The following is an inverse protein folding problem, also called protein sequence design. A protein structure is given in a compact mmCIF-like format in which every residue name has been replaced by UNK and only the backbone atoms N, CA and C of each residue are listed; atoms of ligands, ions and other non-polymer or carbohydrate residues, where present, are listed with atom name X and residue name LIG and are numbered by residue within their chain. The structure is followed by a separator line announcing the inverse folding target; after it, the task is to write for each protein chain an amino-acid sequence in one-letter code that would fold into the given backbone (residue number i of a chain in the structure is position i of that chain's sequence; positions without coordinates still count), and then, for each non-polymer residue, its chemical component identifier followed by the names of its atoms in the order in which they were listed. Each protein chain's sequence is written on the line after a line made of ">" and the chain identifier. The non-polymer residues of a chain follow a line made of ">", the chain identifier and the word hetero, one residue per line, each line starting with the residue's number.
data_IF_199987213439
#
_entry.id   IF_199987213439
#
_cell.length_a   1.000
_cell.length_b   1.000
_cell.length_c   1.000
_cell.angle_alpha   90.00
_cell.angle_beta   90.00
_cell.angle_gamma   90.00
#
_symmetry.space_group_name_H-M   'P 1'
#
loop_
_entity.id
_entity.type
_entity.pdbx_description
1 polymer ?
#
# COMPACT_ATOMS: atom_id res chain seq x y z
N UNK A 1 -21.56 3.01 49.74
CA UNK A 1 -20.40 2.01 48.90
C UNK A 1 -20.55 2.26 47.46
N UNK A 2 -20.32 3.63 46.85
CA UNK A 2 -20.35 3.83 46.00
C UNK A 2 -19.74 3.07 44.55
N UNK A 3 -19.40 2.48 43.72
CA UNK A 3 -19.01 1.51 42.76
C UNK A 3 -18.95 2.66 41.99
N UNK A 4 -17.34 3.47 41.98
CA UNK A 4 -16.77 3.49 40.58
C UNK A 4 -16.90 3.23 39.25
N UNK A 5 -17.72 3.16 38.62
CA UNK A 5 -17.80 2.64 37.06
C UNK A 5 -16.61 3.15 36.53
N UNK A 6 -15.88 1.68 35.79
CA UNK A 6 -14.81 2.38 34.94
C UNK A 6 -14.35 3.38 33.92
N UNK A 7 -13.66 4.36 34.25
CA UNK A 7 -13.88 5.08 32.93
C UNK A 7 -13.26 4.21 31.78
N UNK A 8 -13.86 4.95 30.66
CA UNK A 8 -13.70 4.10 29.62
C UNK A 8 -12.17 5.25 28.83
N UNK A 9 -11.19 4.86 28.40
CA UNK A 9 -10.29 5.40 28.10
C UNK A 9 -10.13 6.12 27.19
N UNK A 10 -10.21 7.78 27.47
CA UNK A 10 -10.25 8.83 26.72
C UNK A 10 -8.90 8.78 25.96
N UNK A 11 -8.83 9.74 24.68
CA UNK A 11 -7.85 10.09 23.94
C UNK A 11 -7.61 11.56 24.79
N UNK A 12 -6.48 11.86 25.32
CA UNK A 12 -5.97 12.67 26.13
C UNK A 12 -5.02 13.84 25.13
N UNK A 13 -4.10 12.86 24.37
CA UNK A 13 -3.10 13.71 24.18
C UNK A 13 -2.85 13.14 22.81
N UNK A 14 -1.90 14.01 21.76
CA UNK A 14 -1.24 13.72 20.76
C UNK A 14 -0.10 14.39 20.67
N UNK A 15 0.98 13.23 20.27
CA UNK A 15 2.37 14.18 19.57
C UNK A 15 2.65 13.31 18.55
N UNK A 16 3.28 13.98 17.53
CA UNK A 16 4.11 13.31 16.62
C UNK A 16 5.16 13.02 16.26
N UNK A 17 6.00 12.08 16.22
CA UNK A 17 7.78 11.65 15.93
C UNK A 17 7.68 11.48 14.68
N UNK A 18 8.85 12.16 13.99
CA UNK A 18 9.48 11.79 12.42
C UNK A 18 9.97 10.79 12.28
N UNK A 19 10.01 9.56 13.55
CA UNK A 19 10.59 8.23 13.46
C UNK A 19 9.88 7.43 14.69
N UNK A 20 10.09 6.34 13.80
CA UNK A 20 9.02 4.74 14.39
C UNK A 20 9.17 5.37 16.21
N UNK A 21 8.64 5.59 16.96
CA UNK A 21 8.38 5.20 18.08
C UNK A 21 8.51 3.62 18.72
N UNK A 22 9.45 3.73 19.50
CA UNK A 22 9.52 1.89 20.36
C UNK A 22 9.06 2.04 21.59
N UNK A 23 9.38 1.23 22.55
CA UNK A 23 8.76 1.24 23.45
C UNK A 23 8.47 2.01 24.26
N UNK A 24 7.82 2.60 24.96
CA UNK A 24 7.81 3.90 26.03
C UNK A 24 7.28 3.34 27.12
N UNK A 25 7.75 4.34 28.19
CA UNK A 25 7.43 3.59 29.60
C UNK A 25 7.23 5.23 30.26
N UNK A 26 6.47 5.30 31.35
CA UNK A 26 6.29 6.77 32.43
C UNK A 26 6.96 6.35 33.18
N UNK A 27 7.33 7.33 33.80
CA UNK A 27 8.35 7.51 35.23
C UNK A 27 8.47 8.87 35.09
N UNK A 28 10.03 9.44 36.00
CA UNK A 28 10.63 10.44 36.17
C UNK A 28 12.11 9.90 36.38
N UNK A 29 12.60 10.69 35.07
CA UNK A 29 14.16 10.96 34.77
C UNK A 29 14.72 11.66 34.75
N UNK A 30 13.93 13.24 34.32
CA UNK A 30 14.89 14.33 34.37
C UNK A 30 15.03 15.21 35.90
N UNK A 31 13.38 15.19 36.45
CA UNK A 31 13.41 15.44 37.74
C UNK A 31 12.02 15.05 38.24
N UNK A 32 13.21 14.90 39.60
CA UNK A 32 12.41 14.06 41.06
C UNK A 32 10.28 14.45 41.41
N UNK A 33 10.00 15.39 40.35
CA UNK A 33 8.75 16.03 40.69
C UNK A 33 8.07 15.97 39.37
N UNK A 34 8.37 15.32 38.10
CA UNK A 34 6.92 15.81 37.32
C UNK A 34 7.45 14.89 36.54
N UNK A 35 6.01 14.16 36.37
CA UNK A 35 6.01 12.93 35.76
C UNK A 35 6.10 13.51 34.64
N UNK A 36 6.76 11.94 33.69
CA UNK A 36 7.71 12.29 32.24
C UNK A 36 7.00 10.63 31.16
N UNK A 37 6.97 11.03 30.06
CA UNK A 37 6.82 9.62 29.41
C UNK A 37 8.00 9.56 28.37
N UNK A 38 8.99 8.26 28.49
CA UNK A 38 10.14 7.92 28.14
C UNK A 38 9.68 7.14 26.77
N UNK A 39 10.45 7.69 25.42
CA UNK A 39 9.90 7.30 24.70
C UNK A 39 11.48 7.06 23.77
N UNK A 40 11.87 5.62 23.32
CA UNK A 40 12.77 5.50 22.06
C UNK A 40 12.31 5.64 21.23
N UNK A 41 13.54 5.95 19.87
CA UNK A 41 13.25 6.02 18.58
C UNK A 41 13.74 4.35 17.95
N UNK A 42 13.66 4.51 16.80
CA UNK A 42 14.46 3.16 15.70
C UNK A 42 15.72 3.47 15.94
N UNK A 43 15.88 5.34 15.69
CA UNK A 43 17.41 5.27 16.02
C UNK A 43 17.86 5.46 16.73
N UNK A 44 17.54 5.18 18.01
CA UNK A 44 18.28 4.78 19.29
C UNK A 44 17.84 6.35 20.12
N UNK A 45 17.46 7.36 19.67
CA UNK A 45 17.39 8.68 20.47
C UNK A 45 16.01 8.40 21.64
N UNK A 46 16.47 8.58 22.71
CA UNK A 46 16.06 8.60 23.97
C UNK A 46 15.29 9.94 23.92
N UNK A 47 13.82 10.52 24.31
CA UNK A 47 13.26 11.09 24.25
C UNK A 47 12.13 11.52 25.65
N UNK A 48 11.92 12.00 26.37
CA UNK A 48 11.29 12.46 27.22
C UNK A 48 10.22 13.50 27.25
N UNK A 49 8.94 13.44 27.16
CA UNK A 49 8.03 14.35 27.51
C UNK A 49 7.52 14.59 29.03
N UNK A 50 8.50 15.65 29.09
CA UNK A 50 7.56 16.13 30.53
C UNK A 50 6.55 16.93 30.99
N UNK A 51 5.86 16.81 32.01
CA UNK A 51 4.84 18.20 32.83
C UNK A 51 5.31 19.70 33.22
N UNK A 52 6.96 18.90 33.33
CA UNK A 52 7.73 20.50 33.88
C UNK A 52 7.48 21.75 32.39
N UNK A 53 6.97 23.35 32.88
CA UNK A 53 6.83 23.72 32.30
C UNK A 53 7.66 24.54 31.89
N UNK A 54 8.81 24.34 30.83
CA UNK A 54 9.52 25.46 30.41
C UNK A 54 9.54 26.28 30.06
N UNK A 55 9.68 27.71 30.95
CA UNK A 55 9.58 28.97 30.77
C UNK A 55 10.86 29.40 30.04
N UNK A 56 10.32 30.08 28.84
CA UNK A 56 11.08 30.73 28.25
C UNK A 56 11.42 31.89 28.49
N UNK A 57 12.31 32.63 29.05
CA UNK A 57 12.32 34.05 29.85
C UNK A 57 12.32 34.37 28.96
N UNK A 58 11.20 35.64 28.29
CA UNK A 58 10.86 36.35 27.31
C UNK A 58 11.82 38.02 27.67
N UNK A 59 13.21 38.29 27.12
CA UNK A 59 13.75 39.63 27.74
C UNK A 59 12.48 40.88 27.45
N UNK A 60 12.66 42.02 27.70
CA UNK A 60 12.26 42.90 27.23
C UNK A 60 12.88 43.32 25.85
N UNK A 61 11.69 42.90 24.60
CA UNK A 61 11.87 43.12 23.24
C UNK A 61 12.14 41.49 22.79
N UNK A 62 11.55 41.98 21.35
CA UNK A 62 10.73 39.92 20.70
C UNK A 62 12.31 39.58 20.20
N UNK A 63 13.40 39.78 21.21
CA UNK A 63 14.23 38.48 20.83
C UNK A 63 14.28 37.66 21.85
N UNK A 64 14.20 36.61 21.74
CA UNK A 64 13.95 35.31 22.46
C UNK A 64 15.66 35.01 22.76
N UNK A 65 16.21 35.72 23.88
CA UNK A 65 17.07 35.33 24.54
C UNK A 65 17.29 33.48 24.67
N UNK A 66 18.28 32.70 23.41
CA UNK A 66 18.39 31.49 23.98
C UNK A 66 19.01 31.42 25.44
N UNK A 67 18.82 30.40 26.71
CA UNK A 67 19.00 30.27 27.48
C UNK A 67 20.50 29.70 28.02
N UNK A 68 21.22 30.04 28.14
CA UNK A 68 22.66 30.21 29.06
C UNK A 68 22.78 28.30 28.39
N UNK A 69 22.25 27.33 28.73
CA UNK A 69 22.18 26.31 28.55
C UNK A 69 22.55 25.61 27.08
N UNK A 70 21.45 26.20 26.43
CA UNK A 70 21.59 25.87 24.95
C UNK A 70 22.79 26.52 24.22
N UNK A 71 22.70 27.69 24.74
CA UNK A 71 24.15 28.57 24.54
C UNK A 71 25.35 26.99 24.28
N UNK A 72 25.74 27.04 25.75
CA UNK A 72 26.81 26.30 25.72
C UNK A 72 26.85 25.31 25.28
N UNK A 73 25.66 23.93 24.87
CA UNK A 73 25.54 22.75 24.00
C UNK A 73 26.00 23.35 22.89
N UNK A 74 25.01 24.30 22.07
CA UNK A 74 25.47 24.62 20.78
C UNK A 74 27.28 24.82 20.52
N UNK A 75 28.01 25.44 21.29
CA UNK A 75 29.52 26.05 21.33
C UNK A 75 30.19 24.21 21.69
N UNK A 76 29.44 23.56 22.45
CA UNK A 76 29.99 21.88 22.74
C UNK A 76 29.93 21.17 21.27
N UNK A 77 28.54 21.81 20.73
CA UNK A 77 28.45 20.83 19.70
C UNK A 77 29.15 21.09 18.42
N UNK A 78 29.46 22.56 18.21
CA UNK A 78 30.58 23.34 17.58
C UNK A 78 32.26 22.79 17.29
N UNK A 79 32.93 22.63 18.54
CA UNK A 79 33.68 22.18 18.92
C UNK A 79 33.55 20.25 18.62
N UNK A 80 32.94 19.48 19.18
CA UNK A 80 32.93 18.34 18.92
C UNK A 80 32.66 18.36 17.21
N UNK A 81 31.74 18.94 16.14
CA UNK A 81 31.87 18.86 15.13
C UNK A 81 33.14 19.06 14.19
N UNK A 82 33.86 20.39 14.46
CA UNK A 82 35.48 20.81 14.15
C UNK A 82 36.44 19.42 14.00
N UNK A 83 36.27 19.18 15.19
CA UNK A 83 37.40 17.59 15.73
C UNK A 83 36.80 16.27 15.15
N UNK A 84 35.87 16.27 14.73
CA UNK A 84 34.89 14.70 14.14
C UNK A 84 35.31 15.09 12.00
N UNK A 85 35.02 16.58 11.75
CA UNK A 85 35.28 16.61 10.64
C UNK A 85 37.05 16.75 9.94
N UNK A 86 37.59 16.75 10.94
CA UNK A 86 39.20 17.08 11.04
C UNK A 86 39.66 15.34 10.53
N UNK A 87 38.79 14.76 12.06
CA UNK A 87 39.26 13.59 11.74
C UNK A 87 38.21 12.24 10.77
N UNK A 88 37.52 12.70 10.40
CA UNK A 88 36.94 12.42 9.21
C UNK A 88 37.53 12.45 7.11
N UNK A 89 38.61 13.11 7.87
CA UNK A 89 38.80 14.07 6.36
C UNK A 89 40.13 12.98 6.77
N UNK A 90 40.82 13.19 7.47
CA UNK A 90 42.23 12.30 7.80
C UNK A 90 41.62 11.08 7.25
N UNK A 91 41.03 9.90 7.54
CA UNK A 91 40.70 9.26 7.54
C UNK A 91 39.55 8.96 5.79
N UNK A 92 39.41 9.82 5.41
CA UNK A 92 39.23 9.26 3.74
C UNK A 92 40.42 9.66 2.89
N UNK A 93 41.12 10.59 3.16
CA UNK A 93 42.68 10.54 2.61
C UNK A 93 42.92 9.44 2.63
N UNK A 94 42.99 8.95 3.94
CA UNK A 94 43.95 7.42 4.02
C UNK A 94 43.43 6.45 3.38
N UNK A 95 41.92 6.17 3.09
CA UNK A 95 41.07 5.17 2.61
C UNK A 95 41.21 5.42 0.80
N UNK A 96 41.22 6.36 0.31
CA UNK A 96 41.94 6.65 -0.91
C UNK A 96 43.26 6.42 -1.37
N UNK A 97 44.44 6.29 -0.71
CA UNK A 97 45.34 6.08 -0.60
C UNK A 97 45.50 4.81 -0.63
N UNK A 98 44.75 4.22 -0.06
CA UNK A 98 44.90 2.54 0.39
C UNK A 98 44.17 2.11 -0.98
N UNK A 99 42.73 2.48 -1.44
CA UNK A 99 41.87 1.87 -2.40
C UNK A 99 43.02 1.62 -3.94
N UNK A 100 44.00 2.66 -4.09
CA UNK A 100 44.70 2.35 -5.05
C UNK A 100 45.57 1.58 -5.15
N UNK A 101 45.82 0.62 -4.31
CA UNK A 101 46.16 -0.80 -4.41
C UNK A 101 45.69 -1.93 -4.78
N UNK A 102 46.35 -2.62 -5.27
CA UNK A 102 46.19 -4.22 -6.44
C UNK A 102 45.41 -4.99 -5.27
N UNK A 103 45.80 -4.63 -3.90
CA UNK A 103 45.39 -6.05 -3.01
C UNK A 103 44.55 -5.55 -2.03
N UNK A 104 44.01 -4.45 -2.10
CA UNK A 104 42.97 -3.32 -0.85
C UNK A 104 41.77 -4.42 -1.72
N UNK A 105 41.12 -4.56 -0.48
CA UNK A 105 39.70 -4.80 -0.52
C UNK A 105 38.97 -3.48 0.11
N UNK A 106 37.90 -3.23 -0.37
CA UNK A 106 36.86 -1.98 0.05
C UNK A 106 35.72 -2.67 0.93
N UNK A 107 35.57 -2.83 2.49
CA UNK A 107 34.29 -2.84 3.01
C UNK A 107 33.35 -1.65 2.75
N UNK A 108 32.31 -2.46 2.32
CA UNK A 108 31.12 -1.84 2.19
C UNK A 108 30.11 -1.81 3.65
N UNK A 109 30.45 -0.28 4.04
CA UNK A 109 28.81 -0.22 5.48
C UNK A 109 28.06 -0.80 5.07
N UNK A 110 27.90 -1.39 5.74
CA UNK A 110 26.54 -2.44 6.55
C UNK A 110 25.20 -1.36 7.07
N UNK A 111 24.42 -0.76 6.81
CA UNK A 111 23.23 -0.46 7.48
C UNK A 111 21.75 -1.52 7.56
N UNK A 112 20.75 -0.97 8.91
CA UNK A 112 19.54 -1.43 8.59
C UNK A 112 18.73 -0.69 8.24
N UNK A 113 17.92 -1.25 7.54
CA UNK A 113 16.23 -1.15 6.77
C UNK A 113 15.54 -1.83 8.05
N UNK A 114 13.94 -1.07 8.21
CA UNK A 114 13.13 -1.33 9.07
C UNK A 114 12.09 -1.10 7.60
N UNK A 115 11.80 -2.01 6.78
CA UNK A 115 11.02 -2.07 6.03
C UNK A 115 9.59 -2.69 6.48
N UNK A 116 7.71 -2.04 6.17
CA UNK A 116 6.95 -2.84 6.20
C UNK A 116 6.29 -2.50 4.78
N UNK A 117 6.05 -3.25 4.24
CA UNK A 117 4.68 -3.43 2.77
C UNK A 117 3.70 -4.50 3.70
N UNK A 118 2.68 -3.67 3.60
CA UNK A 118 1.24 -3.71 4.15
C UNK A 118 0.22 -3.24 3.18
N UNK A 119 -0.99 -4.40 3.14
CA UNK A 119 -2.29 -4.33 2.23
C UNK A 119 -2.46 -3.06 2.70
N UNK A 120 -3.42 -1.92 2.72
CA UNK A 120 -4.49 -0.84 3.24
C UNK A 120 -6.10 -1.45 2.54
N UNK A 121 -6.55 -0.97 3.62
CA UNK A 121 -8.14 -2.15 3.67
C UNK A 121 -9.32 -0.85 2.41
N UNK A 122 -9.02 0.37 3.42
CA UNK A 122 -9.51 1.65 3.34
C UNK A 122 -9.63 1.71 1.74
N UNK A 123 -8.39 1.80 1.02
CA UNK A 123 -7.67 2.60 -0.58
C UNK A 123 -7.27 1.32 -0.77
N UNK A 124 -7.03 -0.30 -0.79
CA UNK A 124 -7.00 -1.65 -1.62
C UNK A 124 -5.49 -0.85 -2.40
N UNK A 125 -4.75 -0.06 -1.77
CA UNK A 125 -3.34 -0.30 -2.00
C UNK A 125 -2.20 -0.59 -1.20
N UNK A 126 -1.15 -1.10 -1.21
CA UNK A 126 -0.17 -1.59 -0.58
C UNK A 126 0.34 -0.47 0.01
N UNK A 127 1.46 -0.27 1.20
CA UNK A 127 1.94 0.97 1.88
C UNK A 127 3.12 -0.01 2.37
N UNK A 128 3.88 0.94 1.28
CA UNK A 128 5.68 0.25 1.39
C UNK A 128 6.13 1.53 2.55
N UNK A 129 6.54 1.16 3.50
CA UNK A 129 7.06 1.94 4.70
C UNK A 129 8.77 1.65 4.74
N UNK A 130 9.44 2.36 4.63
CA UNK A 130 11.13 2.14 4.44
C UNK A 130 11.77 3.66 5.51
N UNK A 131 12.43 2.89 6.64
CA UNK A 131 12.96 3.84 7.55
C UNK A 131 14.38 3.23 8.30
N UNK A 132 15.35 4.13 7.46
CA UNK A 132 17.18 3.95 7.63
C UNK A 132 17.36 4.68 9.36
N UNK A 133 18.41 4.45 9.78
CA UNK A 133 18.95 4.78 10.64
C UNK A 133 19.83 6.49 10.32
N UNK A 134 20.02 6.44 8.82
CA UNK A 134 20.63 7.96 8.45
C UNK A 134 19.96 8.49 7.36
N UNK A 135 19.87 9.64 7.22
CA UNK A 135 18.75 9.95 6.15
C UNK A 135 19.04 9.56 4.62
N UNK A 136 17.76 9.42 4.06
CA UNK A 136 17.95 8.90 2.54
C UNK A 136 18.81 9.79 1.85
N UNK A 137 19.18 9.44 1.23
CA UNK A 137 19.67 10.13 -0.50
C UNK A 137 18.61 10.24 -1.41
N UNK A 138 18.10 8.90 -2.05
CA UNK A 138 17.54 8.81 -2.99
C UNK A 138 17.31 6.71 -2.74
N UNK A 139 15.43 6.61 -3.40
CA UNK A 139 15.21 5.42 -3.41
C UNK A 139 15.06 5.25 -4.59
N UNK A 140 15.73 4.30 -5.26
CA UNK A 140 15.42 3.63 -6.38
C UNK A 140 14.21 2.90 -6.55
N UNK A 141 13.09 2.88 -7.12
CA UNK A 141 11.57 1.46 -7.44
C UNK A 141 11.93 0.92 -8.60
N UNK A 142 11.95 -0.14 -8.77
CA UNK A 142 12.31 -1.25 -10.19
C UNK A 142 11.02 -2.59 -9.77
N UNK A 143 10.16 -1.78 -10.95
CA UNK A 143 9.20 -3.70 -10.95
C UNK A 143 9.29 -4.40 -12.52
N UNK A 144 8.75 -5.20 -11.85
CA UNK A 144 8.67 -6.72 -13.22
C UNK A 144 6.78 -6.67 -13.39
N UNK A 145 5.94 -5.77 -12.67
CA UNK A 145 4.96 -6.19 -12.96
C UNK A 145 4.43 -3.95 -13.15
N UNK A 146 3.28 -4.04 -13.82
CA UNK A 146 2.73 -3.39 -13.80
C UNK A 146 2.21 -2.31 -12.59
N UNK A 147 2.73 -1.89 -12.17
CA UNK A 147 1.96 -1.03 -10.83
C UNK A 147 2.02 0.78 -10.35
N UNK A 148 1.01 1.23 -10.30
CA UNK A 148 0.85 2.74 -10.05
C UNK A 148 1.15 3.20 -8.77
N UNK A 149 2.49 4.13 -8.59
CA UNK A 149 2.52 5.03 -7.73
C UNK A 149 1.70 6.06 -6.87
N UNK A 150 0.73 6.15 -5.79
CA UNK A 150 -0.05 6.86 -5.68
C UNK A 150 0.96 8.25 -4.51
N UNK A 151 1.00 9.49 -4.95
CA UNK A 151 1.12 10.58 -4.23
C UNK A 151 1.13 10.29 -2.97
N UNK A 152 1.50 10.42 -1.92
CA UNK A 152 1.10 10.89 -0.49
C UNK A 152 1.99 11.92 0.35
N UNK A 153 0.51 12.70 0.91
CA UNK A 153 0.87 14.20 1.31
C UNK A 153 2.16 14.59 1.95
N UNK A 154 2.00 13.30 2.72
CA UNK A 154 3.58 13.43 3.86
C UNK A 154 5.10 13.22 3.14
N UNK A 155 4.53 12.69 1.71
CA UNK A 155 6.16 12.90 1.38
C UNK A 155 7.01 13.77 0.86
N UNK A 156 7.97 14.13 1.23
CA UNK A 156 8.65 15.75 0.59
C UNK A 156 9.71 15.00 -0.58
N UNK A 157 9.56 13.77 -1.19
CA UNK A 157 10.53 13.41 -1.88
C UNK A 157 10.12 13.91 -3.50
N UNK A 158 11.13 14.07 -3.95
CA UNK A 158 10.90 14.51 -6.03
C UNK A 158 10.69 13.17 -6.42
N UNK A 159 10.21 13.02 -6.86
CA UNK A 159 9.46 11.44 -8.39
C UNK A 159 10.32 11.84 -9.19
N UNK A 160 10.96 11.25 -10.01
CA UNK A 160 11.33 10.60 -11.47
C UNK A 160 10.64 9.80 -11.99
N UNK A 161 10.05 9.65 -13.19
CA UNK A 161 9.97 8.43 -13.79
C UNK A 161 10.65 8.10 -14.70
N UNK A 162 11.79 7.22 -15.08
CA UNK A 162 12.50 6.76 -15.99
C UNK A 162 11.56 5.67 -17.15
N UNK A 163 11.49 6.47 -18.40
CA UNK A 163 11.14 5.78 -19.83
C UNK A 163 11.61 4.19 -19.53
N UNK A 164 10.89 2.98 -19.61
CA UNK A 164 10.71 1.61 -19.58
C UNK A 164 10.47 0.83 -21.09
N UNK A 165 11.63 0.17 -21.04
CA UNK A 165 11.27 -0.91 -22.57
C UNK A 165 10.64 -1.99 -21.93
N UNK A 166 8.70 -1.54 -21.82
CA UNK A 166 8.11 -2.71 -21.78
C UNK A 166 8.02 -3.97 -22.90
N UNK A 167 8.81 -3.64 -24.19
CA UNK A 167 9.06 -4.81 -25.07
C UNK A 167 9.88 -5.63 -25.35
N UNK A 168 10.67 -5.66 -24.22
CA UNK A 168 11.94 -6.05 -23.72
C UNK A 168 12.21 -7.66 -23.21
N UNK A 169 12.30 -8.37 -23.35
CA UNK A 169 12.28 -9.77 -22.49
C UNK A 169 13.09 -9.31 -21.08
N UNK A 170 12.51 -9.58 -20.16
CA UNK A 170 12.91 -8.92 -18.67
C UNK A 170 13.48 -7.28 -18.73
N UNK A 171 11.90 -7.11 -20.01
CA UNK A 171 12.02 -5.22 -19.29
C UNK A 171 11.35 -4.91 -17.93
N UNK A 172 11.60 -3.63 -17.26
CA UNK A 172 11.14 -3.74 -16.19
C UNK A 172 9.85 -2.62 -16.80
N UNK A 173 8.65 -2.77 -16.34
CA UNK A 173 7.03 -1.65 -16.39
C UNK A 173 7.31 -0.87 -15.37
N UNK A 174 8.22 -0.66 -14.32
CA UNK A 174 8.68 0.75 -13.64
C UNK A 174 9.73 0.85 -13.11
N UNK A 175 10.40 1.97 -13.57
CA UNK A 175 11.52 2.79 -12.81
C UNK A 175 11.29 3.93 -12.57
N UNK A 176 11.04 4.37 -11.01
CA UNK A 176 10.92 5.33 -10.22
C UNK A 176 12.13 5.59 -9.46
N UNK A 177 12.47 6.90 -9.28
CA UNK A 177 13.51 7.47 -8.31
C UNK A 177 12.66 8.67 -7.53
N UNK A 178 13.03 8.05 -6.51
CA UNK A 178 12.65 9.39 -5.37
C UNK A 178 13.85 9.89 -4.72
N UNK A 179 14.10 11.10 -4.76
CA UNK A 179 15.06 11.88 -4.35
C UNK A 179 14.29 12.40 -3.40
N UNK A 180 14.83 12.43 -1.80
CA UNK A 180 14.93 12.83 -0.76
C UNK A 180 15.62 14.30 -0.36
N UNK A 181 14.87 15.46 -0.21
CA UNK A 181 15.35 16.74 -0.12
C UNK A 181 16.22 17.30 1.13
N UNK A 182 14.93 16.78 1.62
CA UNK A 182 15.12 16.94 3.27
C UNK A 182 16.04 15.85 4.23
N UNK A 183 16.44 16.13 5.53
CA UNK A 183 16.81 14.94 6.33
C UNK A 183 16.25 13.67 6.64
N UNK A 184 15.24 13.12 5.41
CA UNK A 184 14.23 12.32 5.95
C UNK A 184 15.01 11.09 6.12
N UNK A 185 14.48 10.65 7.59
CA UNK A 185 14.94 8.92 7.72
C UNK A 185 14.21 7.87 7.64
N UNK A 186 12.58 8.38 7.03
CA UNK A 186 11.14 7.38 6.87
C UNK A 186 10.76 8.24 5.44
N UNK A 187 10.83 7.12 4.85
CA UNK A 187 9.96 7.57 3.90
C UNK A 187 8.45 6.42 3.37
N UNK A 188 7.47 7.03 3.01
CA UNK A 188 6.48 6.38 2.95
C UNK A 188 5.59 6.13 1.41
N UNK A 189 5.35 4.99 0.63
CA UNK A 189 4.86 5.39 -0.77
C UNK A 189 3.68 4.34 -0.69
N UNK A 190 3.20 4.50 -1.62
CA UNK A 190 1.81 3.97 -1.97
C UNK A 190 2.06 3.15 -3.50
N UNK A 191 1.55 2.14 -3.33
CA UNK A 191 2.14 1.08 -4.47
C UNK A 191 0.55 0.79 -4.88
N UNK A 192 -0.21 0.77 -5.40
CA UNK A 192 -1.45 0.12 -6.39
C UNK A 192 -1.23 -1.10 -7.17
N UNK A 193 -1.55 -2.16 -6.93
CA UNK A 193 -1.78 -3.45 -7.97
C UNK A 193 -2.82 -3.74 -8.90
N UNK A 194 -2.39 -4.54 -9.62
CA UNK A 194 -3.48 -5.42 -10.54
C UNK A 194 -3.63 -6.48 -10.18
N UNK A 195 -5.25 -7.11 -9.86
CA UNK A 195 -4.95 -8.45 -9.50
C UNK A 195 -5.06 -9.52 -10.85
N UNK A 196 -4.73 -10.75 -10.87
CA UNK A 196 -3.83 -11.13 -11.77
C UNK A 196 -2.75 -11.25 -12.25
N UNK A 197 -1.75 -9.92 -11.83
CA UNK A 197 -0.45 -9.79 -12.31
C UNK A 197 0.70 -9.93 -11.26
N UNK A 198 1.43 -10.68 -11.44
CA UNK A 198 2.01 -10.68 -10.03
C UNK A 198 3.90 -10.79 -10.66
N UNK A 199 4.52 -10.42 -9.69
CA UNK A 199 5.70 -10.64 -9.46
C UNK A 199 6.61 -10.02 -8.46
N UNK A 200 7.74 -8.96 -8.69
CA UNK A 200 8.78 -8.39 -7.97
C UNK A 200 8.82 -7.25 -8.12
N UNK A 201 8.69 -6.42 -6.48
CA UNK A 201 8.53 -4.76 -6.70
C UNK A 201 10.35 -4.79 -5.81
N UNK A 202 11.66 -4.44 -6.84
CA UNK A 202 12.61 -3.85 -5.79
C UNK A 202 12.97 -2.78 -5.11
N UNK A 203 13.31 -2.55 -4.20
CA UNK A 203 13.57 -1.00 -4.14
C UNK A 203 15.26 -0.69 -3.05
N UNK A 204 15.73 -0.02 -3.99
CA UNK A 204 17.10 0.26 -3.83
C UNK A 204 17.49 1.51 -3.34
N UNK A 205 17.51 1.70 -1.88
CA UNK A 205 17.64 2.47 -0.66
C UNK A 205 19.23 3.14 -0.64
N UNK A 206 19.68 3.94 -0.84
CA UNK A 206 21.06 4.77 -0.48
C UNK A 206 20.82 5.94 0.50
N UNK A 207 21.56 5.71 1.41
CA UNK A 207 21.35 6.49 2.52
C UNK A 207 22.49 7.52 2.11
N UNK A 208 22.62 9.18 2.93
CA UNK A 208 23.64 9.82 3.58
C UNK A 208 24.88 9.41 3.89
N UNK A 209 25.09 8.39 4.04
CA UNK A 209 26.49 7.91 4.27
C UNK A 209 27.85 7.59 3.43
N UNK A 210 29.04 7.71 4.11
CA UNK A 210 30.35 7.90 2.97
C UNK A 210 31.40 6.76 3.56
N UNK A 211 31.50 5.62 2.59
CA UNK A 211 31.60 5.62 1.53
C UNK A 211 29.55 5.32 0.99
N UNK A 212 29.71 5.86 -0.07
CA UNK A 212 27.99 5.48 -0.42
C UNK A 212 27.81 4.31 -0.96
N UNK A 213 27.15 3.55 -0.40
CA UNK A 213 26.14 2.29 -0.41
C UNK A 213 24.71 1.97 -1.13
N UNK A 214 24.32 0.93 -1.26
CA UNK A 214 22.91 1.25 -2.04
C UNK A 214 22.80 -0.87 -1.23
N UNK A 215 21.43 -0.64 -0.70
CA UNK A 215 20.88 -1.97 -0.24
C UNK A 215 19.42 -2.27 -0.63
N UNK A 216 19.46 -3.62 -1.61
CA UNK A 216 18.33 -4.18 -2.03
C UNK A 216 17.57 -4.50 -1.07
N UNK A 217 16.43 -4.23 -1.45
CA UNK A 217 14.72 -5.13 -0.59
C UNK A 217 14.18 -5.11 -1.55
N UNK A 218 13.68 -7.16 -1.50
CA UNK A 218 12.55 -7.54 -2.45
C UNK A 218 11.11 -7.59 -1.74
N UNK A 219 9.91 -7.34 -2.47
CA UNK A 219 8.51 -7.76 -2.04
C UNK A 219 8.38 -8.11 -2.93
N UNK A 220 7.51 -8.81 -2.65
CA UNK A 220 6.30 -10.01 -4.08
C UNK A 220 4.59 -9.52 -3.91
N UNK A 221 4.43 -8.92 -4.94
CA UNK A 221 3.10 -9.14 -5.22
C UNK A 221 2.87 -10.16 -6.03
N UNK A 222 1.41 -10.33 -5.13
CA UNK A 222 1.43 -11.84 -5.11
C UNK A 222 -0.12 -11.75 -6.21
N UNK A 223 -0.60 -12.76 -6.98
CA UNK A 223 -1.66 -13.28 -7.99
C UNK A 223 -2.82 -12.19 -7.38
N UNK A 224 -3.16 -12.96 -5.97
CA UNK A 224 -4.13 -12.41 -5.36
C UNK A 224 -4.05 -11.55 -4.27
N UNK A 225 -3.39 -10.43 -4.67
CA UNK A 225 -2.62 -9.43 -4.21
C UNK A 225 -4.07 -8.77 -3.48
N UNK A 226 -4.71 -8.61 -3.69
CA UNK A 226 -6.10 -7.73 -3.02
C UNK A 226 -6.60 -8.53 -1.93
N UNK A 227 -6.32 -9.92 -1.60
CA UNK A 227 -6.82 -10.44 -0.93
C UNK A 227 -6.76 -10.29 0.74
N UNK A 228 -7.43 -10.50 1.76
CA UNK A 228 -7.16 -10.19 3.58
C UNK A 228 -7.08 -11.41 3.74
N UNK A 229 -6.64 -11.97 4.58
CA UNK A 229 -7.38 -13.37 5.71
C UNK A 229 -8.28 -12.61 6.45
N UNK A 230 -9.35 -13.32 7.07
CA UNK A 230 -10.36 -13.24 7.71
C UNK A 230 -10.39 -14.40 8.38
N UNK A 231 -11.78 -14.33 9.12
CA UNK A 231 -11.55 -15.74 10.16
C UNK A 231 -13.02 -16.53 9.64
N UNK A 232 -14.08 -15.95 8.89
CA UNK A 232 -15.13 -16.71 8.40
C UNK A 232 -15.58 -15.89 7.65
N UNK A 233 -16.47 -16.20 6.47
CA UNK A 233 -17.14 -16.01 5.02
C UNK A 233 -18.48 -15.92 5.57
N UNK A 234 -18.82 -15.52 4.70
CA UNK A 234 -20.51 -15.69 4.08
C UNK A 234 -21.25 -16.97 3.48
N UNK A 235 -21.66 -18.23 3.51
CA UNK A 235 -22.36 -19.64 2.62
C UNK A 235 -23.30 -19.04 2.09
N UNK A 236 -23.91 -18.16 2.25
CA UNK A 236 -25.42 -17.82 1.51
C UNK A 236 -24.76 -17.65 -0.13
N UNK A 237 -23.72 -16.90 -0.44
CA UNK A 237 -23.47 -16.34 -1.34
C UNK A 237 -22.75 -17.48 -2.55
N UNK A 238 -23.48 -16.77 -3.43
CA UNK A 238 -23.23 -17.88 -4.96
C UNK A 238 -21.62 -17.74 -5.10
N UNK A 239 -21.06 -19.34 -4.45
CA UNK A 239 -19.86 -19.49 -4.98
C UNK A 239 -19.30 -20.66 -5.83
N UNK A 240 -18.30 -19.84 -6.64
CA UNK A 240 -17.92 -20.69 -7.63
C UNK A 240 -16.94 -21.63 -7.22
N UNK A 241 -16.72 -22.59 -7.53
CA UNK A 241 -15.37 -23.69 -7.38
C UNK A 241 -15.01 -23.99 -8.29
N UNK A 242 -13.20 -23.80 -7.89
CA UNK A 242 -12.49 -24.45 -8.17
C UNK A 242 -12.24 -25.95 -7.57
N UNK A 243 -11.97 -27.12 -7.83
CA UNK A 243 -10.95 -28.24 -7.83
C UNK A 243 -10.12 -28.95 -8.23
N UNK A 244 -8.76 -29.23 -7.48
CA UNK A 244 -7.58 -29.69 -7.67
C UNK A 244 -7.37 -30.92 -7.16
N UNK A 245 -7.01 -31.72 -8.07
CA UNK A 245 -7.02 -32.91 -8.02
C UNK A 245 -5.76 -33.49 -8.66
N UNK A 246 -4.41 -34.40 -7.75
CA UNK A 246 -3.10 -34.89 -8.58
C UNK A 246 -2.32 -35.13 -7.33
N UNK A 247 -0.96 -35.63 -7.81
CA UNK A 247 -0.59 -36.02 -7.33
C UNK A 247 1.01 -35.24 -6.47
N UNK A 248 0.50 -34.20 -5.78
CA UNK A 248 1.29 -33.53 -4.87
C UNK A 248 1.25 -33.49 -3.20
N UNK A 249 2.45 -33.42 -2.89
CA UNK A 249 2.36 -33.40 -0.90
C UNK A 249 1.51 -32.03 -0.64
N UNK A 250 1.32 -32.09 0.72
CA UNK A 250 0.81 -30.47 1.44
C UNK A 250 1.99 -29.79 1.41
N UNK A 251 2.75 -29.89 1.70
CA UNK A 251 3.70 -28.94 1.61
C UNK A 251 3.62 -28.23 0.20
N UNK A 252 3.48 -29.13 -1.16
CA UNK A 252 3.96 -28.28 -2.24
C UNK A 252 2.17 -27.68 -2.26
N UNK A 253 0.73 -28.15 -2.46
CA UNK A 253 0.07 -26.94 -2.52
C UNK A 253 -0.10 -25.51 -1.13
N UNK A 254 0.27 -26.26 -0.16
CA UNK A 254 0.87 -25.05 0.26
C UNK A 254 1.61 -23.94 0.06
N UNK A 255 2.67 -24.38 -0.55
CA UNK A 255 4.01 -23.35 -1.47
C UNK A 255 3.46 -22.66 -2.28
N UNK A 256 1.86 -23.17 -3.29
CA UNK A 256 1.52 -22.80 -4.22
C UNK A 256 0.61 -21.76 -3.82
N UNK A 257 -0.13 -21.97 -2.20
CA UNK A 257 -1.17 -20.97 -1.42
C UNK A 257 -0.17 -20.14 -1.06
N UNK A 258 1.02 -20.18 -0.25
CA UNK A 258 1.62 -18.98 -0.11
C UNK A 258 2.25 -18.34 -1.19
N UNK A 259 2.81 -18.71 -2.68
CA UNK A 259 3.17 -17.77 -3.46
C UNK A 259 1.92 -17.08 -3.94
N UNK A 260 0.41 -17.59 -4.31
CA UNK A 260 -0.67 -16.80 -4.48
C UNK A 260 -1.59 -15.92 -3.45
N UNK A 261 -1.56 -15.84 -2.32
CA UNK A 261 -2.62 -15.55 -1.41
C UNK A 261 -0.94 -14.57 -0.41
N UNK A 262 -1.29 -13.43 -0.11
CA UNK A 262 -1.17 -12.51 1.46
C UNK A 262 -1.23 -13.51 2.14
N UNK A 263 -0.87 -13.11 3.26
CA UNK A 263 -0.98 -13.05 4.79
C UNK A 263 -0.87 -15.00 4.86
N UNK A 264 -0.42 -15.64 3.77
CA UNK A 264 -0.44 -17.15 4.97
C UNK A 264 1.05 -18.01 5.43
N UNK A 265 0.88 -18.22 6.84
CA UNK A 265 2.62 -18.55 6.78
C UNK A 265 3.24 -19.39 5.99
N UNK A 266 4.64 -19.07 5.87
CA UNK A 266 5.38 -19.68 4.89
C UNK A 266 5.72 -21.13 5.28
N UNK A 267 5.38 -21.40 6.77
CA UNK A 267 5.72 -22.91 7.52
C UNK A 267 4.59 -23.42 6.96
N UNK A 268 4.74 -24.12 6.53
CA UNK A 268 3.50 -25.64 6.66
C UNK A 268 2.93 -26.09 7.56
N UNK A 269 1.59 -25.28 7.94
CA UNK A 269 1.03 -25.44 9.28
C UNK A 269 0.68 -27.46 9.85
N UNK A 270 0.48 -27.62 11.15
CA UNK A 270 0.80 -29.10 11.41
C UNK A 270 -0.63 -29.75 11.30
N UNK A 271 -0.77 -30.89 10.30
CA UNK A 271 -1.94 -31.16 10.17
C UNK A 271 -2.07 -31.95 8.65
N UNK A 272 -3.16 -32.37 8.15
CA UNK A 272 -3.41 -33.16 7.42
C UNK A 272 -4.26 -32.10 5.75
N UNK A 273 -5.11 -31.12 6.46
CA UNK A 273 -5.89 -30.67 5.52
C UNK A 273 -5.76 -29.33 6.36
N UNK A 274 -5.99 -28.18 5.87
CA UNK A 274 -6.22 -26.40 6.41
C UNK A 274 -7.04 -25.96 5.35
N UNK A 275 -8.09 -25.07 6.19
CA UNK A 275 -8.63 -23.80 5.67
C UNK A 275 -8.39 -22.74 5.75
N UNK A 276 -8.52 -21.77 4.63
CA UNK A 276 -8.25 -20.66 5.09
C UNK A 276 -8.83 -19.66 4.06
N UNK A 277 -9.42 -18.30 4.58
CA UNK A 277 -10.70 -17.16 4.29
C UNK A 277 -9.98 -16.40 4.16
N UNK A 278 -10.35 -15.44 2.80
CA UNK A 278 -9.97 -14.32 2.42
C UNK A 278 -11.23 -13.56 2.20
N UNK A 279 -10.79 -11.96 2.17
CA UNK A 279 -11.46 -11.18 2.05
C UNK A 279 -11.12 -9.72 0.59
N UNK A 280 -11.62 -9.96 -0.23
CA UNK A 280 -10.84 -8.69 -1.42
C UNK A 280 -11.48 -7.26 -0.67
N UNK A 281 -9.86 -6.96 -0.55
CA UNK A 281 -10.52 -5.14 0.03
C UNK A 281 -10.91 -4.50 -1.20
N UNK A 282 -10.97 -4.80 -2.21
CA UNK A 282 -11.97 -3.29 -3.37
C UNK A 282 -12.83 -3.94 -3.38
N UNK A 283 -13.56 -5.09 -4.30
CA UNK A 283 -14.92 -5.52 -4.01
C UNK A 283 -15.82 -6.20 -3.10
N UNK A 284 -15.30 -6.65 -2.18
CA UNK A 284 -15.61 -6.87 -0.96
C UNK A 284 -16.12 -8.74 -1.25
N UNK A 285 -15.53 -8.92 -2.36
CA UNK A 285 -16.21 -10.75 -2.68
C UNK A 285 -14.77 -11.74 -1.57
N UNK A 286 -15.14 -13.15 -1.55
CA UNK A 286 -14.75 -13.55 -0.49
C UNK A 286 -13.94 -15.15 -0.86
N UNK A 287 -13.43 -15.08 -0.43
CA UNK A 287 -12.26 -17.00 -0.93
C UNK A 287 -12.12 -17.49 0.23
N UNK A 288 -12.45 -18.80 -0.17
CA UNK A 288 -12.58 -20.46 0.54
C UNK A 288 -11.39 -20.72 0.16
N UNK A 289 -10.04 -21.49 0.57
CA UNK A 289 -9.50 -22.08 0.43
C UNK A 289 -8.95 -22.93 1.37
N UNK A 290 -9.55 -24.19 1.09
CA UNK A 290 -9.29 -25.94 1.65
C UNK A 290 -8.44 -26.07 0.81
N UNK A 291 -7.35 -27.36 1.57
CA UNK A 291 -6.81 -28.01 0.60
C UNK A 291 -5.84 -29.27 2.00
N UNK A 292 -5.34 -30.28 1.33
CA UNK A 292 -5.18 -31.26 1.85
C UNK A 292 -4.00 -32.38 0.95
N UNK A 293 -3.11 -33.19 1.26
CA UNK A 293 -2.55 -34.06 0.36
C UNK A 293 -3.19 -34.35 -1.14
N UNK A 294 -2.83 -34.09 -1.95
CA UNK A 294 -3.26 -34.50 -3.59
C UNK A 294 -4.90 -33.59 -3.67
N UNK A 295 -5.19 -33.10 -2.93
CA UNK A 295 -6.46 -32.35 -3.41
C UNK A 295 -6.67 -31.29 -2.79
N UNK A 296 -7.31 -30.04 -3.31
CA UNK A 296 -7.35 -28.79 -3.44
C UNK A 296 -8.48 -28.48 -3.97
N UNK A 297 -9.67 -27.43 -2.80
CA UNK A 297 -10.47 -26.53 -2.79
C UNK A 297 -10.59 -25.33 -2.93
N UNK A 298 -11.18 -24.64 -3.99
CA UNK A 298 -11.09 -23.05 -3.74
C UNK A 298 -12.89 -22.37 -4.29
N UNK A 299 -13.01 -21.99 -3.25
CA UNK A 299 -14.69 -20.98 -3.48
C UNK A 299 -14.28 -20.11 -3.37
N UNK A 300 -15.20 -19.38 -4.15
CA UNK A 300 -15.21 -17.81 -4.60
C UNK A 300 -16.47 -17.71 -5.33
N UNK A 301 -16.93 -16.08 -4.45
CA UNK A 301 -18.20 -15.38 -5.15
C UNK A 301 -17.83 -14.81 -6.82
N UNK A 302 -16.73 -14.12 -6.63
CA UNK A 302 -15.97 -13.51 -8.07
C UNK A 302 -15.33 -15.19 -9.22
N UNK A 303 -15.60 -14.71 -10.10
CA UNK A 303 -15.15 -16.01 -11.15
C UNK A 303 -13.74 -15.48 -11.46
N UNK A 304 -13.54 -14.08 -11.92
CA UNK A 304 -11.75 -13.60 -11.92
C UNK A 304 -11.40 -14.48 -10.84
N UNK A 305 -11.12 -14.13 -9.24
CA UNK A 305 -10.43 -14.93 -8.50
C UNK A 305 -10.28 -16.48 -8.63
N UNK A 306 -11.10 -17.11 -9.50
CA UNK A 306 -10.76 -18.58 -9.85
C UNK A 306 -10.39 -18.82 -11.10
N UNK A 307 -10.50 -17.97 -11.94
CA UNK A 307 -9.72 -17.79 -13.21
C UNK A 307 -8.15 -17.54 -13.12
N UNK A 308 -7.88 -16.39 -12.37
CA UNK A 308 -6.81 -16.41 -11.44
C UNK A 308 -5.88 -17.69 -11.19
N UNK A 309 -6.13 -18.06 -10.02
CA UNK A 309 -6.07 -19.26 -9.35
C UNK A 309 -6.13 -20.78 -10.40
N UNK A 310 -6.70 -21.02 -11.18
CA UNK A 310 -6.74 -21.91 -11.70
C UNK A 310 -5.09 -21.76 -12.57
N UNK A 311 -5.01 -20.76 -13.70
CA UNK A 311 -3.98 -20.27 -14.45
C UNK A 311 -2.97 -20.58 -13.54
N UNK A 312 -2.55 -19.73 -12.82
CA UNK A 312 -1.27 -19.62 -11.43
C UNK A 312 -0.64 -21.19 -10.83
N UNK A 313 -1.69 -22.02 -10.12
CA UNK A 313 -1.59 -23.06 -9.80
C UNK A 313 -1.52 -24.22 -10.97
N UNK A 314 -2.33 -24.11 -12.20
CA UNK A 314 -1.43 -25.03 -13.18
C UNK A 314 -0.32 -24.71 -13.72
N UNK A 315 0.24 -23.36 -13.37
CA UNK A 315 1.81 -22.86 -14.11
C UNK A 315 2.44 -23.68 -13.05
N UNK A 316 2.61 -23.49 -11.81
CA UNK A 316 3.11 -23.83 -10.54
C UNK A 316 3.29 -25.05 -10.68
N UNK A 317 2.16 -25.93 -10.87
CA UNK A 317 2.15 -27.22 -11.05
C UNK A 317 3.10 -28.17 -12.15
N UNK A 318 3.23 -27.06 -13.58
CA UNK A 318 3.73 -27.14 -14.30
C UNK A 318 4.99 -27.20 -14.22
N UNK A 319 5.50 -26.25 -13.87
CA UNK A 319 7.46 -26.10 -13.30
C UNK A 319 7.43 -26.95 -12.23
N UNK A 320 6.83 -27.81 -11.46
CA UNK A 320 7.12 -29.27 -10.69
C UNK A 320 6.95 -30.11 -11.69
N UNK A 321 6.51 -30.25 -12.84
CA UNK A 321 6.17 -31.60 -13.51
C UNK A 321 5.08 -32.68 -12.97
N UNK A 322 4.11 -31.61 -11.93
CA UNK A 322 3.14 -32.66 -11.23
C UNK A 322 1.85 -32.15 -12.65
N UNK A 323 1.60 -33.47 -12.88
CA UNK A 323 -0.12 -33.42 -13.57
C UNK A 323 -0.81 -33.05 -12.50
N UNK A 324 -1.73 -31.99 -12.79
CA UNK A 324 -3.33 -32.09 -12.10
C UNK A 324 -4.62 -31.89 -12.89
N UNK A 325 -5.43 -32.84 -12.54
CA UNK A 325 -6.80 -32.86 -12.96
C UNK A 325 -7.24 -31.35 -12.64
N UNK A 326 -8.06 -30.46 -13.37
CA UNK A 326 -8.85 -29.49 -12.67
C UNK A 326 -10.13 -29.55 -13.15
N UNK A 327 -10.89 -29.52 -12.41
CA UNK A 327 -12.53 -28.98 -12.55
C UNK A 327 -13.28 -27.82 -11.72
N UNK A 328 -13.70 -27.71 -12.31
CA UNK A 328 -14.57 -26.37 -12.22
C UNK A 328 -16.82 -26.43 -12.07
N UNK A 329 -16.81 -25.52 -10.89
CA UNK A 329 -18.05 -25.76 -11.03
C UNK A 329 -18.68 -24.55 -10.62
N UNK A 330 -19.15 -23.52 -11.52
CA UNK A 330 -19.80 -22.15 -11.81
C UNK A 330 -20.86 -21.85 -11.03
N UNK A 331 -21.25 -20.95 -10.86
CA UNK A 331 -22.86 -20.54 -10.16
C UNK A 331 -23.03 -19.12 -11.35
N UNK A 332 -24.52 -19.67 -12.50
CA UNK A 332 -24.39 -18.76 -13.09
C UNK A 332 -25.07 -17.51 -12.40
N UNK A 333 -25.30 -17.45 -11.29
CA UNK A 333 -25.79 -16.24 -10.29
C UNK A 333 -24.74 -15.35 -9.73
N UNK A 334 -23.35 -15.84 -9.70
CA UNK A 334 -22.30 -15.12 -9.31
C UNK A 334 -22.03 -14.08 -10.29
N UNK A 335 -21.75 -14.06 -11.73
CA UNK A 335 -22.06 -12.91 -11.94
C UNK A 335 -22.73 -11.58 -11.86
N UNK A 336 -23.63 -12.01 -12.15
CA UNK A 336 -24.83 -11.22 -11.51
C UNK A 336 -24.78 -10.63 -9.74
N UNK A 337 -24.13 -11.39 -8.91
CA UNK A 337 -23.94 -10.58 -8.35
C UNK A 337 -22.88 -9.82 -7.95
N UNK A 338 -21.77 -10.43 -7.98
CA UNK A 338 -20.46 -9.46 -8.52
C UNK A 338 -20.61 -8.35 -9.23
N UNK A 339 -21.52 -8.13 -10.10
CA UNK A 339 -21.64 -7.07 -10.84
C UNK A 339 -23.07 -5.90 -9.87
N UNK A 340 -23.26 -6.53 -9.43
CA UNK A 340 -24.29 -5.69 -8.32
C UNK A 340 -23.50 -5.41 -7.42
N UNK A 341 -22.28 -5.91 -6.67
CA UNK A 341 -21.64 -5.56 -6.09
C UNK A 341 -20.78 -4.23 -6.61
N UNK A 342 -20.52 -4.26 -7.64
CA UNK A 342 -19.39 -3.42 -8.70
C UNK A 342 -20.46 -2.21 -8.74
N UNK A 343 -21.81 -2.27 -8.85
CA UNK A 343 -22.38 -1.15 -9.38
C UNK A 343 -22.68 0.29 -8.49
N UNK A 344 -22.77 0.04 -7.33
CA UNK A 344 -22.88 1.27 -5.99
C UNK A 344 -21.38 2.10 -6.57
N UNK A 345 -20.38 1.33 -6.66
CA UNK A 345 -18.77 2.02 -6.65
C UNK A 345 -18.86 2.57 -8.32
N UNK A 346 -19.52 2.06 -8.88
CA UNK A 346 -19.49 2.99 -10.63
C UNK A 346 -20.23 3.77 -10.08
N UNK A 347 -21.27 3.79 -9.70
CA UNK A 347 -22.68 5.00 -9.80
C UNK A 347 -22.04 6.37 -8.82
N UNK A 348 -21.41 5.74 -7.54
CA UNK A 348 -20.91 7.10 -6.93
C UNK A 348 -19.99 8.13 -7.58
N UNK A 349 -18.95 7.07 -8.67
CA UNK A 349 -17.85 7.35 -9.28
C UNK A 349 -18.50 8.46 -10.71
N UNK A 350 -19.25 7.82 -11.24
CA UNK A 350 -20.25 9.07 -12.29
C UNK A 350 -20.98 9.90 -11.68
N UNK A 351 -21.34 9.94 -10.67
CA UNK A 351 -22.17 11.15 -10.00
C UNK A 351 -20.97 12.07 -9.58
N UNK A 352 -20.10 11.59 -9.17
CA UNK A 352 -18.94 12.69 -8.81
C UNK A 352 -18.52 13.14 -9.91
N UNK A 353 -18.09 12.83 -10.71
CA UNK A 353 -18.07 13.26 -12.22
C UNK A 353 -19.25 14.56 -12.81
N UNK A 354 -20.51 14.10 -12.14
CA UNK A 354 -21.43 15.13 -12.62
C UNK A 354 -21.46 16.16 -11.72
N UNK A 355 -21.53 16.25 -10.42
CA UNK A 355 -21.58 16.98 -9.43
C UNK A 355 -19.75 17.95 -9.69
N UNK A 356 -18.90 17.79 -9.82
CA UNK A 356 -17.82 18.31 -10.34
C UNK A 356 -17.70 19.37 -11.41
N UNK A 357 -18.76 18.50 -12.54
CA UNK A 357 -19.07 19.57 -13.86
C UNK A 357 -19.73 20.82 -13.18
N UNK A 358 -20.71 20.41 -12.09
CA UNK A 358 -21.44 21.96 -11.60
C UNK A 358 -20.70 22.67 -10.83
N UNK A 359 -20.36 22.15 -10.21
CA UNK A 359 -18.72 23.07 -8.86
C UNK A 359 -19.15 24.28 -9.71
N UNK A 360 -18.21 24.89 -10.89
CA UNK A 360 -17.84 26.20 -11.50
C UNK A 360 -18.51 27.13 -11.95
N UNK A 361 -19.93 26.05 -12.77
CA UNK A 361 -21.18 27.09 -12.63
C UNK A 361 -21.88 27.59 -11.34
N UNK A 362 -22.33 26.61 -10.29
CA UNK A 362 -22.58 26.70 -9.43
C UNK A 362 -21.69 27.87 -8.35
N UNK A 363 -20.20 27.95 -8.19
CA UNK A 363 -19.62 29.02 -7.59
C UNK A 363 -19.80 30.30 -8.13
N UNK A 364 -19.65 30.45 -9.74
CA UNK A 364 -19.79 31.98 -10.53
C UNK A 364 -21.27 32.72 -10.08
N UNK A 365 -22.50 31.44 -10.02
CA UNK A 365 -23.58 32.24 -9.36
C UNK A 365 -23.44 32.23 -8.51
N UNK A 366 -22.71 31.79 -6.75
CA UNK A 366 -22.80 32.62 -5.87
C UNK A 366 -21.74 33.45 -5.29
N UNK A 367 -20.98 33.70 -6.26
CA UNK A 367 -20.37 35.10 -6.50
C UNK A 367 -21.21 36.11 -7.18
N UNK A 368 -21.96 35.73 -8.25
CA UNK A 368 -22.41 37.12 -8.69
C UNK A 368 -24.06 37.12 -7.52
N UNK A 369 -24.80 36.30 -7.37
CA UNK A 369 -25.68 36.89 -6.18
C UNK A 369 -25.40 37.49 -4.34
N UNK A 370 -24.05 36.75 -4.35
CA UNK A 370 -23.57 37.08 -2.84
C UNK A 370 -24.59 35.95 -1.77
N UNK A 371 -25.22 34.84 -1.81
CA UNK A 371 -25.47 34.22 -1.16
C UNK A 371 -25.77 32.86 -2.12
N UNK A 372 -26.61 31.78 -1.51
CA UNK A 372 -26.32 30.76 -2.06
C UNK A 372 -28.04 29.95 -1.92
N UNK A 373 -28.91 31.07 -1.33
CA UNK A 373 -30.50 31.21 -1.17
C UNK A 373 -31.18 31.18 -2.21
N UNK A 374 -31.11 31.31 -3.50
CA UNK A 374 -31.80 30.81 -4.69
C UNK A 374 -31.84 29.57 -4.93
N UNK A 375 -30.73 28.46 -4.88
CA UNK A 375 -30.00 27.34 -4.96
C UNK A 375 -30.88 26.35 -4.55
N UNK A 376 -31.32 25.53 -5.17
CA UNK A 376 -31.97 24.62 -4.52
C UNK A 376 -31.14 23.29 -3.58
N UNK A 377 -31.78 22.76 -2.18
CA UNK A 377 -30.56 22.16 -1.40
C UNK A 377 -29.43 21.41 -1.79
N UNK A 378 -29.87 20.71 -3.05
CA UNK A 378 -29.19 19.40 -3.63
C UNK A 378 -27.85 20.54 -4.12
N UNK A 379 -27.80 21.43 -5.01
CA UNK A 379 -26.65 22.39 -5.22
C UNK A 379 -25.83 22.93 -4.30
N UNK A 380 -26.85 23.40 -2.94
CA UNK A 380 -26.31 24.18 -1.46
C UNK A 380 -25.27 23.09 -1.58
N UNK A 381 -25.48 21.98 -1.36
CA UNK A 381 -24.74 20.75 -0.56
C UNK A 381 -23.53 20.32 -1.36
N UNK A 382 -23.46 20.89 -2.48
CA UNK A 382 -22.65 20.59 -3.49
C UNK A 382 -21.49 21.48 -3.70
N UNK A 383 -21.93 22.76 -3.16
CA UNK A 383 -21.02 23.80 -2.61
C UNK A 383 -20.56 23.79 -1.60
N UNK A 384 -21.61 23.30 -0.86
CA UNK A 384 -20.39 22.82 0.89
C UNK A 384 -19.69 21.92 1.07
N UNK A 385 -19.59 20.91 0.14
CA UNK A 385 -19.10 19.94 -0.31
C UNK A 385 -17.81 19.81 -1.37
N UNK A 386 -17.83 20.92 -2.05
CA UNK A 386 -17.02 21.16 -3.08
C UNK A 386 -15.46 21.43 -3.25
N UNK A 387 -14.88 21.42 -2.18
CA UNK A 387 -13.39 20.70 -1.87
C UNK A 387 -13.25 19.65 -1.85
N UNK A 388 -13.75 18.51 -0.95
CA UNK A 388 -13.75 17.60 -0.75
C UNK A 388 -14.05 16.51 -2.65
N UNK A 389 -15.38 17.20 -2.67
CA UNK A 389 -15.70 16.97 -4.57
C UNK A 389 -14.21 16.83 -5.25
N UNK A 390 -13.79 18.22 -5.09
CA UNK A 390 -12.34 18.53 -6.10
C UNK A 390 -10.88 17.61 -5.71
N UNK A 391 -11.12 17.07 -4.28
CA UNK A 391 -10.00 16.04 -4.12
C UNK A 391 -10.31 14.79 -4.24
N UNK A 392 -11.32 14.34 -4.43
CA UNK A 392 -11.80 13.36 -4.91
C UNK A 392 -11.45 12.59 -5.76
N UNK A 393 -12.12 13.89 -7.17
CA UNK A 393 -12.07 13.90 -8.39
C UNK A 393 -10.51 13.48 -8.82
N UNK A 394 -9.64 14.36 -8.61
CA UNK A 394 -8.15 14.13 -8.84
C UNK A 394 -7.89 12.30 -9.08
N UNK A 395 -8.88 11.71 -8.05
CA UNK A 395 -8.35 10.18 -8.10
C UNK A 395 -9.18 9.62 -8.59
N UNK A 396 -10.49 10.23 -9.42
CA UNK A 396 -11.99 9.05 -9.86
C UNK A 396 -11.25 8.93 -11.35
N UNK A 397 -10.59 9.38 -12.41
CA UNK A 397 -10.11 8.53 -13.40
C UNK A 397 -9.38 7.69 -13.21
N UNK A 398 -8.51 7.10 -12.04
CA UNK A 398 -7.75 6.01 -11.95
C UNK A 398 -8.49 5.10 -11.19
N UNK A 399 -9.85 5.31 -10.06
CA UNK A 399 -10.88 4.60 -9.92
C UNK A 399 -11.97 3.66 -11.15
N UNK A 400 -11.81 4.32 -12.16
CA UNK A 400 -12.92 4.23 -13.18
C UNK A 400 -12.33 2.90 -13.77
N UNK A 401 -11.30 3.52 -14.42
CA UNK A 401 -10.50 2.87 -15.18
C UNK A 401 -10.11 1.31 -14.46
N UNK A 402 -9.88 1.45 -13.08
CA UNK A 402 -9.84 -0.34 -12.39
C UNK A 402 -10.83 -0.48 -12.40
N UNK A 403 -12.65 -0.46 -12.38
CA UNK A 403 -13.10 -0.84 -12.21
C UNK A 403 -13.80 -1.69 -13.72
N UNK A 404 -13.68 -0.38 -14.75
CA UNK A 404 -13.26 -0.95 -16.02
C UNK A 404 -12.61 -1.72 -16.13
N UNK A 405 -11.86 -2.38 -15.95
CA UNK A 405 -10.78 -3.11 -15.77
C UNK A 405 -10.91 -4.60 -15.54
N UNK A 406 -11.60 -4.18 -14.59
CA UNK A 406 -11.90 -5.41 -13.09
C UNK A 406 -13.59 -6.08 -14.00
N UNK A 407 -14.10 -5.23 -14.82
CA UNK A 407 -15.55 -5.73 -15.58
C UNK A 407 -14.90 -6.70 -16.78
N UNK A 408 -13.85 -5.81 -17.40
CA UNK A 408 -13.61 -6.53 -18.59
C UNK A 408 -12.71 -7.46 -18.16
N UNK A 409 -12.08 -7.91 -17.48
CA UNK A 409 -11.74 -9.16 -17.20
C UNK A 409 -12.61 -10.10 -16.35
N UNK A 410 -13.98 -9.75 -15.47
CA UNK A 410 -14.94 -10.65 -15.21
C UNK A 410 -15.40 -10.89 -16.59
N UNK A 411 -15.58 -9.99 -17.35
CA UNK A 411 -16.14 -10.89 -19.01
C UNK A 411 -15.59 -11.34 -20.02
N UNK A 412 -14.21 -11.32 -19.76
CA UNK A 412 -13.21 -12.28 -20.23
C UNK A 412 -13.62 -13.68 -19.34
N UNK A 413 -12.99 -13.80 -18.31
CA UNK A 413 -13.41 -15.23 -17.25
C UNK A 413 -14.52 -15.84 -17.63
N UNK A 414 -15.53 -14.98 -17.45
CA UNK A 414 -17.14 -15.68 -17.79
C UNK A 414 -17.34 -16.64 -18.89
N UNK A 415 -16.85 -16.20 -20.16
CA UNK A 415 -16.88 -16.85 -21.25
C UNK A 415 -15.83 -17.48 -21.88
N UNK A 416 -14.20 -17.48 -20.69
CA UNK A 416 -13.68 -18.36 -20.78
C UNK A 416 -13.51 -19.76 -20.59
N UNK A 417 -14.60 -19.77 -19.41
CA UNK A 417 -14.95 -20.91 -18.65
C UNK A 417 -16.01 -22.09 -19.60
N UNK A 418 -16.87 -20.89 -20.61
CA UNK A 418 -17.34 -21.58 -21.54
C UNK A 418 -17.36 -21.84 -22.60
N UNK A 419 -15.57 -21.96 -22.83
CA UNK A 419 -14.94 -22.09 -23.38
C UNK A 419 -15.19 -21.05 -25.30
N UNK A 420 -15.57 -20.09 -24.80
CA UNK A 420 -15.68 -18.95 -26.09
C UNK A 420 -14.68 -18.17 -25.49
N UNK A 421 -14.11 -17.46 -26.57
CA UNK A 421 -13.02 -16.15 -26.72
C UNK A 421 -13.93 -14.79 -27.63
N UNK A 422 -13.68 -14.15 -26.01
CA UNK A 422 -15.35 -12.22 -26.47
C UNK A 422 -14.44 -11.59 -26.55
N UNK A 423 -13.28 -11.48 -26.85
CA UNK A 423 -11.90 -10.48 -27.14
C UNK A 423 -12.34 -9.25 -27.84
N UNK A 424 -13.13 -9.51 -28.91
CA UNK A 424 -13.66 -8.77 -30.14
C UNK A 424 -14.88 -8.29 -29.48
N UNK A 425 -15.36 -8.73 -28.38
CA UNK A 425 -16.88 -7.34 -27.64
C UNK A 425 -16.17 -6.57 -26.64
N UNK A 426 -15.29 -6.43 -26.61
CA UNK A 426 -14.67 -5.75 -25.11
C UNK A 426 -15.10 -4.22 -25.89
N UNK A 427 -14.85 -3.72 -26.73
CA UNK A 427 -15.29 -2.59 -27.51
C UNK A 427 -16.49 -2.02 -27.34
N UNK A 428 -17.13 -3.02 -27.11
CA UNK A 428 -18.70 -2.88 -27.16
C UNK A 428 -18.81 -2.57 -26.13
N UNK A 429 -18.60 -3.58 -25.09
CA UNK A 429 -18.51 -3.60 -23.66
C UNK A 429 -18.26 -2.37 -23.32
N UNK A 430 -17.27 -1.89 -23.61
CA UNK A 430 -16.93 -0.15 -23.13
C UNK A 430 -17.82 0.96 -23.56
N UNK A 431 -18.14 0.89 -24.79
CA UNK A 431 -19.55 1.79 -24.86
C UNK A 431 -20.67 1.79 -24.16
N UNK A 432 -20.54 0.84 -23.34
CA UNK A 432 -21.80 0.25 -22.62
C UNK A 432 -21.69 0.76 -21.39
N UNK A 433 -20.31 0.87 -20.80
CA UNK A 433 -20.00 1.57 -19.37
C UNK A 433 -19.66 2.89 -19.57
N UNK A 434 -19.56 3.67 -20.62
CA UNK A 434 -19.80 4.77 -21.19
C UNK A 434 -21.29 5.52 -21.15
N UNK A 435 -22.28 4.34 -21.18
CA UNK A 435 -23.42 5.07 -21.24
C UNK A 435 -24.10 4.35 -19.79
N UNK A 436 -23.42 3.69 -18.79
CA UNK A 436 -23.87 3.09 -17.78
C UNK A 436 -24.81 2.74 -17.36
N UNK A 437 -25.85 1.85 -17.83
CA UNK A 437 -27.10 1.22 -17.09
C UNK A 437 -26.49 -0.27 -16.46
N UNK A 438 -27.17 -0.42 -15.35
CA UNK A 438 -26.98 -1.79 -15.26
C UNK A 438 -27.90 -3.04 -15.60
N UNK A 439 -28.96 -2.70 -16.07
CA UNK A 439 -29.41 -3.31 -16.31
C UNK A 439 -28.90 -3.88 -18.25
N UNK A 440 -28.84 -3.15 -18.87
CA UNK A 440 -28.10 -3.15 -20.13
C UNK A 440 -26.51 -3.97 -20.04
N UNK A 441 -26.15 -3.42 -19.00
CA UNK A 441 -24.81 -4.65 -18.76
C UNK A 441 -25.09 -6.09 -18.60
N UNK A 442 -25.92 -6.36 -17.31
CA UNK A 442 -26.50 -7.47 -17.19
C UNK A 442 -26.83 -7.95 -18.07
N UNK A 443 -27.80 -7.69 -18.96
CA UNK A 443 -28.06 -7.78 -20.64
C UNK A 443 -27.01 -8.66 -21.22
N UNK A 444 -26.06 -7.54 -21.86
CA UNK A 444 -24.74 -7.70 -22.69
C UNK A 444 -24.29 -8.85 -21.97
N UNK A 445 -24.21 -9.41 -20.14
CA UNK A 445 -23.32 -10.11 -20.13
C UNK A 445 -23.96 -11.89 -20.33
N UNK A 446 -25.47 -11.59 -20.58
CA UNK A 446 -26.26 -12.99 -20.66
C UNK A 446 -26.36 -13.14 -22.00
N UNK A 447 -26.45 -12.22 -23.07
CA UNK A 447 -26.29 -12.48 -24.36
C UNK A 447 -25.25 -12.57 -25.38
N UNK A 448 -24.33 -11.96 -24.56
CA UNK A 448 -23.04 -12.08 -25.52
C UNK A 448 -22.50 -13.76 -25.78
#
# INVERSE_FOLDING_TARGET
>A
MASTAPVSPRYASSMCCQRASLPSKGGCVGKESYDEILTTTYTGWVTGLTTEPQKAEAGPGDEIRMSKEVQSKVEALRSELEQLQVKVLQGREQYQQTSQSSTAVSAVPVFSINDKFTLCQDDASYSLMLEVQTAIDNLLLQSDVPIDLLDVDKNSAVVSFSECDSEQPNGNFLLATYRCQANTTRLELKVRSIEGQYGTLLAYITPRLQPKTCQVRQYQIKPLSLHQRTHSIDQERPMNRLSLVGQFSFAEIHSWVVFCLPEVPEKTPAGESIAFYFHNTFLGTQLEATYCKGEGHFKSDNISTISILSDVLSKEATKRKINLNVSYDINDDSVSHTLKMIHPKLEYQLMLARKVQLIDALKELQVHEGTADFLIPEYRNILDESNNLLVEYKKQPAHLERLYGMITDLFIDKFKFKGQNVKTKVSSLLEILDNYDLNSLLDFFNEA
#
